data_IF_537575341524
#
_entry.id   IF_537575341524
#
_cell.length_a   1.000
_cell.length_b   1.000
_cell.length_c   1.000
_cell.angle_alpha   90.00
_cell.angle_beta   90.00
_cell.angle_gamma   90.00
#
_symmetry.space_group_name_H-M   'P 1'
#
loop_
_entity.id
_entity.type
_entity.pdbx_description
1 polymer ?
#
# COMPACT_ATOMS: atom_id res chain seq x y z
N UNK A 1 13.97 3.04 -13.00
CA UNK A 1 13.23 3.48 -11.49
C UNK A 1 14.45 3.56 -10.33
N UNK A 2 14.45 4.98 -9.98
CA UNK A 2 16.00 5.31 -9.18
C UNK A 2 15.73 4.78 -7.77
N UNK A 3 16.87 4.08 -7.40
CA UNK A 3 16.99 3.89 -5.76
C UNK A 3 17.50 4.90 -5.13
N UNK A 4 17.00 5.10 -3.72
CA UNK A 4 17.78 5.67 -2.41
C UNK A 4 16.91 7.29 -2.74
N UNK A 5 15.35 7.36 -3.26
CA UNK A 5 14.77 8.35 -3.45
C UNK A 5 13.42 8.30 -2.24
N UNK A 6 12.77 9.12 -1.86
CA UNK A 6 12.20 9.70 -0.96
C UNK A 6 11.30 10.81 -1.46
N UNK A 7 9.49 11.07 -1.62
CA UNK A 7 8.97 11.76 -1.76
C UNK A 7 7.98 11.93 -0.22
N UNK A 8 7.78 13.28 -0.27
CA UNK A 8 7.28 14.34 1.12
C UNK A 8 6.03 14.87 0.64
N UNK A 9 5.14 14.90 1.31
CA UNK A 9 3.79 15.41 1.13
C UNK A 9 4.14 16.75 2.04
N UNK A 10 3.61 17.91 1.42
CA UNK A 10 4.02 19.13 2.14
C UNK A 10 4.16 19.48 3.62
N UNK A 11 2.76 19.01 4.30
CA UNK A 11 3.09 18.91 5.69
C UNK A 11 4.16 18.54 6.21
N UNK A 12 4.75 17.16 5.95
CA UNK A 12 6.11 16.27 6.20
C UNK A 12 7.27 17.20 5.49
N UNK A 13 7.15 17.84 4.60
CA UNK A 13 8.26 18.84 4.29
C UNK A 13 8.81 19.90 5.20
N UNK A 14 7.34 20.52 5.56
CA UNK A 14 7.57 21.72 6.74
C UNK A 14 8.20 21.65 7.49
N UNK A 15 7.59 20.39 8.27
CA UNK A 15 7.60 19.96 9.96
C UNK A 15 9.31 19.16 9.93
N UNK A 16 10.00 19.28 8.81
CA UNK A 16 11.70 18.24 8.82
C UNK A 16 12.05 19.62 8.30
N UNK A 17 12.10 20.87 7.51
CA UNK A 17 13.07 21.35 6.41
C UNK A 17 12.64 22.96 6.79
N UNK A 18 11.02 23.11 7.65
CA UNK A 18 10.58 24.50 7.57
C UNK A 18 10.61 25.32 6.27
N UNK A 19 10.86 26.22 5.92
CA UNK A 19 10.92 27.16 4.95
C UNK A 19 11.62 26.75 4.13
N UNK A 20 12.77 25.75 3.76
CA UNK A 20 13.70 25.72 3.16
C UNK A 20 13.26 24.98 2.11
N UNK A 21 13.72 24.54 0.80
CA UNK A 21 13.54 23.77 -0.12
C UNK A 21 14.20 22.80 0.50
N UNK A 22 13.34 21.58 0.09
CA UNK A 22 14.12 20.50 0.74
C UNK A 22 14.26 19.39 -0.25
N UNK A 23 13.93 19.91 -1.87
CA UNK A 23 14.62 19.26 -3.20
C UNK A 23 16.32 19.17 -3.01
N UNK A 24 16.56 17.43 -2.97
CA UNK A 24 17.63 17.18 -3.49
C UNK A 24 18.35 16.84 -1.94
N UNK A 25 18.02 17.31 -0.83
CA UNK A 25 18.14 17.42 0.67
C UNK A 25 18.39 15.54 0.61
N UNK A 26 19.25 15.47 1.79
CA UNK A 26 18.78 14.45 2.27
C UNK A 26 18.04 13.64 3.79
N UNK A 27 17.56 12.49 3.45
CA UNK A 27 16.95 12.50 4.73
C UNK A 27 17.53 11.08 4.97
N UNK A 28 18.13 11.29 6.86
CA UNK A 28 18.64 9.77 6.68
C UNK A 28 17.31 8.93 7.45
N UNK A 29 17.33 7.36 6.88
CA UNK A 29 15.84 6.87 7.28
C UNK A 29 16.70 5.48 8.74
N UNK A 30 16.56 5.89 9.51
CA UNK A 30 16.22 5.14 10.91
C UNK A 30 17.86 4.42 10.94
N UNK A 31 18.87 5.63 11.08
CA UNK A 31 20.55 5.34 11.19
C UNK A 31 20.88 4.67 10.13
N UNK A 32 19.93 4.22 9.52
CA UNK A 32 20.68 3.00 8.32
C UNK A 32 21.13 3.55 7.06
N UNK A 33 19.86 4.07 6.31
CA UNK A 33 20.53 4.89 5.22
C UNK A 33 19.90 6.34 4.87
N UNK A 34 20.56 6.43 3.74
CA UNK A 34 20.16 8.69 3.28
C UNK A 34 19.35 8.38 2.05
N UNK A 35 18.38 8.58 1.70
CA UNK A 35 17.70 9.33 0.81
C UNK A 35 17.40 10.48 0.73
N UNK A 36 17.19 10.37 -0.96
CA UNK A 36 17.48 12.21 -1.50
C UNK A 36 15.73 12.21 -1.42
N UNK A 37 15.40 13.48 -1.34
CA UNK A 37 14.42 14.20 -1.72
C UNK A 37 13.96 14.47 -2.76
N UNK A 38 12.95 13.52 -3.51
CA UNK A 38 12.87 14.09 -4.75
C UNK A 38 11.77 14.81 -5.43
N UNK A 39 10.72 15.25 -4.47
CA UNK A 39 9.46 15.59 -5.12
C UNK A 39 8.93 16.00 -3.95
N UNK A 40 7.56 16.87 -3.64
CA UNK A 40 6.80 17.09 -3.11
C UNK A 40 5.74 16.85 -3.52
N UNK A 41 4.74 16.52 -2.83
CA UNK A 41 3.09 16.10 -3.32
C UNK A 41 2.26 16.62 -2.80
N UNK A 42 1.16 17.66 -2.94
CA UNK A 42 0.39 18.08 -2.08
C UNK A 42 -1.03 17.05 -0.63
N UNK A 43 -0.91 17.39 0.07
CA UNK A 43 -1.26 17.05 1.46
C UNK A 43 -2.78 16.04 0.80
N UNK A 44 -3.08 15.08 1.30
CA UNK A 44 -4.16 14.38 0.89
C UNK A 44 -5.26 14.85 1.98
N UNK A 45 -6.79 15.11 1.70
CA UNK A 45 -7.35 14.51 2.48
C UNK A 45 -7.22 14.11 3.75
N UNK A 46 -7.54 14.90 5.03
CA UNK A 46 -7.56 13.89 6.27
C UNK A 46 -8.22 12.21 6.22
N UNK A 47 -9.45 12.69 5.38
CA UNK A 47 -10.80 11.40 5.61
C UNK A 47 -9.53 10.14 4.31
N UNK A 48 -8.73 10.28 3.85
CA UNK A 48 -8.03 9.73 3.02
C UNK A 48 -7.55 8.49 3.68
N UNK A 49 -8.14 7.06 3.10
CA UNK A 49 -7.84 5.69 3.36
C UNK A 49 -6.10 5.53 3.51
N UNK A 50 -5.25 6.36 2.75
CA UNK A 50 -4.07 6.34 2.72
C UNK A 50 -3.70 7.11 2.70
N UNK A 51 -2.63 7.86 3.89
CA UNK A 51 -2.23 9.17 3.60
C UNK A 51 -1.13 9.17 4.64
N UNK A 52 -0.07 9.04 3.37
CA UNK A 52 1.49 8.83 3.87
C UNK A 52 2.17 10.15 3.89
N UNK A 53 3.04 10.27 4.78
CA UNK A 53 3.29 11.34 5.08
C UNK A 53 4.86 11.58 4.38
N UNK A 54 5.54 10.04 3.71
CA UNK A 54 6.42 10.44 2.76
C UNK A 54 6.49 8.33 2.24
N UNK A 55 6.75 8.88 1.17
CA UNK A 55 6.53 7.61 -0.03
C UNK A 55 8.21 7.09 -0.43
N UNK A 56 8.92 6.14 -0.17
CA UNK A 56 10.53 5.65 -0.62
C UNK A 56 9.81 4.85 -1.88
N UNK A 57 10.74 4.76 -3.08
CA UNK A 57 10.42 4.25 -4.02
C UNK A 57 11.12 2.61 -3.97
N UNK A 58 10.40 2.29 -4.45
CA UNK A 58 10.46 0.32 -4.70
C UNK A 58 11.84 -0.10 -4.77
N UNK A 59 12.43 0.17 -5.52
CA UNK A 59 14.14 -0.29 -5.91
C UNK A 59 14.71 0.23 -4.46
N UNK A 60 14.42 1.34 -3.97
CA UNK A 60 15.31 1.04 -2.55
C UNK A 60 15.09 0.16 -1.75
N UNK A 61 14.10 -0.70 -1.65
CA UNK A 61 13.32 -1.55 -1.06
C UNK A 61 14.05 -3.26 -1.20
N UNK A 62 13.69 -2.71 -2.11
CA UNK A 62 14.52 -3.97 -3.68
C UNK A 62 16.15 -4.60 -2.88
N UNK A 63 16.48 -2.95 -2.97
CA UNK A 63 18.35 -3.22 -2.83
C UNK A 63 18.56 -3.45 -1.11
N UNK A 64 17.76 -3.69 -0.11
CA UNK A 64 18.21 -3.68 0.92
C UNK A 64 17.76 -4.80 1.78
N UNK A 65 17.07 -5.67 0.91
CA UNK A 65 16.68 -7.09 1.38
C UNK A 65 15.61 -7.03 2.16
N UNK A 66 14.80 -6.03 2.08
CA UNK A 66 14.12 -5.84 3.28
C UNK A 66 12.56 -6.48 3.34
N UNK A 67 12.24 -7.10 1.87
CA UNK A 67 11.13 -7.93 1.36
C UNK A 67 11.48 -9.52 1.35
N UNK A 68 10.75 -10.11 1.90
CA UNK A 68 10.62 -11.85 1.40
C UNK A 68 9.99 -11.41 0.08
N UNK A 69 10.80 -11.88 -1.08
CA UNK A 69 10.08 -12.14 -2.27
C UNK A 69 9.34 -13.34 -2.33
N UNK A 70 9.43 -14.15 -1.85
CA UNK A 70 8.62 -15.14 -1.47
C UNK A 70 7.24 -14.82 -2.17
N UNK A 71 6.36 -16.31 -2.95
CA UNK A 71 5.46 -16.17 -3.40
C UNK A 71 4.59 -16.87 -2.02
N UNK A 72 4.81 -17.30 -0.73
CA UNK A 72 4.32 -18.14 0.20
C UNK A 72 5.27 -17.00 1.37
N UNK A 73 4.14 -16.26 2.44
CA UNK A 73 4.12 -15.31 3.52
C UNK A 73 4.11 -14.16 3.32
N UNK A 74 3.44 -13.80 5.05
CA UNK A 74 3.75 -12.12 5.00
C UNK A 74 2.33 -11.75 4.51
N UNK A 75 1.64 -10.79 4.98
CA UNK A 75 0.51 -9.69 5.02
C UNK A 75 1.33 -8.59 4.86
N UNK A 76 2.48 -8.19 4.04
CA UNK A 76 3.08 -7.16 4.43
C UNK A 76 2.87 -6.09 3.22
N UNK A 77 1.58 -6.47 2.23
CA UNK A 77 1.80 -5.16 1.10
C UNK A 77 0.39 -5.15 0.81
N UNK A 78 -0.54 -4.13 0.15
CA UNK A 78 -1.23 -3.00 -0.07
C UNK A 78 -1.08 -3.10 -1.64
N UNK A 79 -1.68 -3.57 -2.48
CA UNK A 79 -1.55 -3.37 -3.58
C UNK A 79 -2.57 -2.83 -4.18
N UNK A 80 -2.57 -1.68 -5.27
CA UNK A 80 -3.26 -1.07 -6.14
C UNK A 80 -3.27 -0.87 -7.73
N UNK A 81 -3.91 -1.37 -8.04
CA UNK A 81 -4.26 -1.51 -9.92
C UNK A 81 -5.23 -0.61 -9.55
N UNK A 82 -4.79 0.12 -10.91
CA UNK A 82 -5.24 1.20 -12.12
C UNK A 82 -5.71 0.45 -13.33
N UNK A 83 -6.87 0.30 -13.59
CA UNK A 83 -7.37 -0.62 -14.59
C UNK A 83 -7.75 0.72 -15.83
N UNK A 84 -7.36 -0.01 -17.16
CA UNK A 84 -8.12 1.04 -18.08
C UNK A 84 -9.51 0.75 -18.38
N UNK A 85 -10.17 2.01 -18.57
CA UNK A 85 -11.54 2.21 -18.64
C UNK A 85 -11.87 0.88 -19.46
N UNK A 86 -13.55 0.55 -19.48
CA UNK A 86 -14.02 -0.73 -19.73
C UNK A 86 -13.08 -1.88 -19.78
N UNK A 87 -12.13 -2.31 -18.64
CA UNK A 87 -11.70 -2.88 -18.65
C UNK A 87 -12.87 -4.36 -17.04
N UNK A 88 -13.12 -5.50 -17.36
CA UNK A 88 -13.64 -6.14 -16.82
C UNK A 88 -13.11 -6.73 -15.56
N UNK A 89 -13.80 -6.77 -14.21
CA UNK A 89 -13.04 -7.07 -12.88
C UNK A 89 -13.10 -8.61 -12.98
N UNK A 90 -14.16 -9.40 -13.40
CA UNK A 90 -13.79 -10.65 -13.63
C UNK A 90 -12.71 -11.25 -14.11
N UNK A 91 -12.44 -11.06 -15.48
CA UNK A 91 -11.35 -11.39 -16.15
C UNK A 91 -9.97 -11.06 -15.36
N UNK A 92 -10.05 -10.03 -15.13
CA UNK A 92 -9.04 -9.66 -14.09
C UNK A 92 -8.46 -10.59 -13.04
N UNK A 93 -9.94 -10.64 -11.94
CA UNK A 93 -9.93 -11.90 -11.34
C UNK A 93 -9.20 -13.25 -11.33
N UNK A 94 -9.98 -13.55 -12.57
CA UNK A 94 -9.74 -14.98 -13.04
C UNK A 94 -8.27 -15.41 -13.24
N UNK A 95 -7.39 -13.53 -13.50
CA UNK A 95 -5.91 -13.82 -14.39
C UNK A 95 -4.79 -13.97 -12.71
N UNK A 96 -5.36 -13.01 -11.86
CA UNK A 96 -4.55 -13.03 -10.32
C UNK A 96 -5.08 -14.81 -10.01
N UNK A 97 -5.86 -14.96 -9.93
CA UNK A 97 -6.10 -16.80 -9.46
C UNK A 97 -5.28 -17.86 -10.51
N UNK A 98 -5.29 -17.77 -11.74
CA UNK A 98 -4.10 -18.61 -12.55
C UNK A 98 -2.91 -17.73 -12.24
N UNK A 99 -2.59 -16.88 -11.73
CA UNK A 99 -1.33 -16.56 -11.38
C UNK A 99 -1.06 -16.81 -9.88
N UNK A 100 -1.74 -16.98 -9.38
CA UNK A 100 -1.62 -17.12 -7.05
C UNK A 100 -1.43 -19.31 -8.31
N UNK A 101 -2.21 -20.12 -8.87
CA UNK A 101 -2.48 -21.02 -8.73
C UNK A 101 -0.63 -21.29 -9.82
N UNK A 102 -0.24 -20.72 -10.42
CA UNK A 102 0.78 -21.25 -11.15
C UNK A 102 2.26 -20.68 -10.28
N UNK A 103 2.31 -20.08 -9.32
CA UNK A 103 3.77 -19.35 -8.86
C UNK A 103 3.23 -19.79 -7.31
N UNK A 104 2.55 -20.24 -6.30
CA UNK A 104 2.46 -20.21 -4.66
C UNK A 104 2.11 -22.09 -5.04
N UNK A 105 2.99 -22.39 -3.95
CA UNK A 105 3.33 -23.98 -3.94
C UNK A 105 1.56 -24.30 -3.63
N UNK A 106 0.61 -25.77 -4.08
CA UNK A 106 -0.49 -26.05 -4.04
C UNK A 106 -0.78 -26.40 -2.79
N UNK A 107 0.20 -27.08 -1.97
CA UNK A 107 0.53 -27.13 0.09
C UNK A 107 -0.24 -25.78 0.13
N UNK A 108 0.18 -24.54 0.50
CA UNK A 108 -0.01 -23.46 0.40
C UNK A 108 -1.64 -23.04 0.46
N UNK A 109 -2.18 -23.42 -0.76
CA UNK A 109 -3.49 -23.30 -1.26
C UNK A 109 -4.49 -23.97 -0.14
N UNK A 110 -3.95 -25.30 -0.02
CA UNK A 110 -4.91 -26.02 0.31
C UNK A 110 -4.86 -25.97 2.08
N UNK A 111 -3.83 -25.58 2.66
CA UNK A 111 -3.53 -25.33 4.07
C UNK A 111 -4.30 -23.95 4.22
N UNK A 112 -3.93 -23.17 3.75
CA UNK A 112 -4.44 -21.12 4.17
C UNK A 112 -5.52 -20.90 3.34
N UNK A 113 -5.97 -21.77 2.44
CA UNK A 113 -7.49 -21.60 1.68
C UNK A 113 -7.14 -20.01 0.51
N UNK A 114 -6.03 -19.92 0.29
CA UNK A 114 -6.08 -18.16 -0.59
C UNK A 114 -6.79 -18.11 -1.13
N UNK A 115 -7.53 -17.18 -1.28
CA UNK A 115 -7.90 -16.12 -2.09
C UNK A 115 -7.67 -15.10 -2.81
N UNK A 116 -7.63 -13.94 -3.87
CA UNK A 116 -7.09 -13.10 -4.03
C UNK A 116 -8.15 -12.32 -4.70
N UNK A 117 -8.80 -11.07 -4.95
CA UNK A 117 -9.58 -10.77 -5.67
C UNK A 117 -9.59 -8.92 -5.39
N UNK A 118 -9.89 -8.51 -6.84
CA UNK A 118 -9.71 -7.12 -6.59
C UNK A 118 -10.77 -6.04 -6.29
N UNK A 119 -10.83 -4.92 -5.22
CA UNK A 119 -11.87 -4.43 -5.11
C UNK A 119 -11.99 -2.82 -5.59
N UNK A 120 -13.12 -2.16 -5.63
CA UNK A 120 -13.19 -0.82 -5.81
C UNK A 120 -12.33 -0.07 -4.48
N UNK A 121 -11.57 1.14 -4.15
CA UNK A 121 -10.72 1.20 -3.56
C UNK A 121 -11.50 2.39 -2.77
N UNK A 122 -12.80 2.63 -2.91
CA UNK A 122 -14.08 3.28 -2.26
C UNK A 122 -14.57 2.16 -1.49
N UNK A 123 -14.63 1.25 -1.86
CA UNK A 123 -15.44 -0.37 -1.24
C UNK A 123 -14.53 -1.16 0.20
N UNK A 124 -13.14 -0.01 0.26
CA UNK A 124 -12.26 -0.98 1.27
C UNK A 124 -12.44 -0.47 2.65
N UNK A 125 -12.49 0.63 2.74
CA UNK A 125 -13.20 1.12 4.23
C UNK A 125 -14.43 0.43 4.49
N UNK A 126 -15.42 0.18 3.36
CA UNK A 126 -16.77 -0.34 3.97
C UNK A 126 -16.16 -1.90 4.49
N UNK A 127 -15.50 -2.55 3.81
CA UNK A 127 -15.06 -4.03 4.01
C UNK A 127 -13.78 -4.35 5.01
N UNK A 128 -12.96 -3.05 5.61
CA UNK A 128 -12.48 -3.19 6.88
C UNK A 128 -12.95 -3.46 8.14
N UNK A 129 -12.03 -5.09 8.81
CA UNK A 129 -12.64 -6.06 9.58
C UNK A 129 -13.33 -5.09 10.57
N UNK A 130 -12.73 -3.83 11.07
CA UNK A 130 -13.13 -2.98 12.35
C UNK A 130 -14.32 -2.45 11.86
N UNK A 131 -14.61 -1.94 10.63
CA UNK A 131 -15.99 -0.95 10.19
C UNK A 131 -16.82 -2.21 10.31
N UNK A 132 -16.69 -3.65 9.78
CA UNK A 132 -17.57 -5.01 10.11
C UNK A 132 -17.88 -4.63 11.49
N UNK A 133 -17.37 -4.94 12.46
CA UNK A 133 -17.12 -4.82 13.63
C UNK A 133 -18.01 -4.11 14.44
N UNK A 134 -17.67 -2.84 14.03
CA UNK A 134 -18.68 -1.73 14.45
C UNK A 134 -19.79 -1.65 14.00
N UNK A 135 -20.40 -2.08 12.65
CA UNK A 135 -21.87 -2.22 12.27
C UNK A 135 -22.40 -3.27 12.61
N UNK A 136 -21.99 -4.27 13.45
CA UNK A 136 -22.42 -5.65 14.18
C UNK A 136 -22.79 -4.89 15.25
N UNK A 137 -21.70 -4.36 16.14
CA UNK A 137 -22.10 -3.50 17.24
C UNK A 137 -23.24 -2.66 17.45
N UNK A 138 -23.26 -1.63 16.65
CA UNK A 138 -24.61 -0.49 15.98
C UNK A 138 -25.49 -1.18 15.66
N UNK A 139 -25.50 -2.21 15.11
CA UNK A 139 -27.10 -3.14 14.71
C UNK A 139 -27.67 -3.73 16.09
N UNK A 140 -27.10 -4.67 16.98
CA UNK A 140 -26.81 -4.41 18.27
C UNK A 140 -27.87 -4.18 19.19
N UNK A 141 -27.26 -2.80 18.89
CA UNK A 141 -27.45 -1.86 19.61
C UNK A 141 -28.73 -1.02 19.15
N UNK A 142 -29.28 -0.98 18.01
CA UNK A 142 -30.32 -0.64 17.35
C UNK A 142 -30.05 0.83 17.22
N UNK A 143 -28.46 1.04 16.92
CA UNK A 143 -28.53 2.65 16.27
C UNK A 143 -28.16 2.49 14.53
N UNK A 144 -28.62 1.29 13.75
CA UNK A 144 -28.13 1.50 12.74
C UNK A 144 -29.46 2.05 11.60
#
# INVERSE_FOLDING_TARGET
MQKDIIFLSERFARKVFGEENPIGKTLNYDHQFDLTVKGIYANLPENATINPEAVISMPTLWSRNWNNYSWSGGDSWVEFIRFRPGADKSVVNARIDAMIDKYRPAEDKKEYGYTAFVQPIRDTYRNYDDVQRMRVIMSILGLA
#
